data_IF_499303530197
#
_entry.id   IF_499303530197
#
_cell.length_a   1.000
_cell.length_b   1.000
_cell.length_c   1.000
_cell.angle_alpha   90.00
_cell.angle_beta   90.00
_cell.angle_gamma   90.00
#
_symmetry.space_group_name_H-M   'P 1'
#
loop_
_entity.id
_entity.type
_entity.pdbx_description
1 polymer ?
#
# COMPACT_ATOMS: atom_id res chain seq x y z
N UNK A 1 -58.84 28.49 11.99
CA UNK A 1 -57.44 28.87 12.95
C UNK A 1 -56.65 27.69 12.84
N UNK A 2 -55.91 27.12 11.78
CA UNK A 2 -55.69 25.26 11.53
C UNK A 2 -53.85 25.10 12.43
N UNK A 3 -54.09 24.41 13.37
CA UNK A 3 -52.65 23.84 13.92
C UNK A 3 -51.93 23.45 12.73
N UNK A 4 -50.61 23.64 12.90
CA UNK A 4 -49.80 22.91 12.01
C UNK A 4 -49.01 21.67 12.01
N UNK A 5 -49.43 20.96 11.53
CA UNK A 5 -48.58 19.51 11.71
C UNK A 5 -46.89 19.63 12.25
N UNK A 6 -46.70 18.63 13.42
CA UNK A 6 -45.49 18.55 13.38
C UNK A 6 -44.95 17.69 12.80
N UNK A 7 -43.75 17.72 11.90
CA UNK A 7 -42.93 17.46 11.17
C UNK A 7 -42.76 16.42 11.71
N UNK A 8 -43.04 14.91 10.80
CA UNK A 8 -42.44 12.87 11.44
C UNK A 8 -40.50 13.23 11.31
N UNK A 9 -40.18 12.34 12.65
CA UNK A 9 -39.12 12.15 12.44
C UNK A 9 -38.53 11.86 11.13
N UNK A 10 -37.81 12.09 10.37
CA UNK A 10 -36.90 11.32 9.31
C UNK A 10 -36.45 10.25 9.41
N UNK A 11 -36.40 9.40 9.42
CA UNK A 11 -35.72 7.91 9.49
C UNK A 11 -34.23 8.26 9.22
N UNK A 12 -33.61 8.29 10.17
CA UNK A 12 -32.17 8.25 10.66
C UNK A 12 -31.88 6.69 9.76
N UNK A 13 -31.12 6.69 8.57
CA UNK A 13 -31.26 5.37 7.69
C UNK A 13 -29.97 4.78 8.58
N UNK A 14 -30.20 3.63 9.61
CA UNK A 14 -29.13 3.34 10.46
C UNK A 14 -28.65 2.39 9.58
N UNK A 15 -27.38 2.89 9.61
CA UNK A 15 -26.44 1.32 8.47
C UNK A 15 -26.26 0.57 9.25
N UNK A 16 -27.10 -0.67 9.37
CA UNK A 16 -27.14 -1.57 10.17
C UNK A 16 -25.74 -2.33 9.94
N UNK A 17 -25.15 -2.53 11.45
CA UNK A 17 -23.88 -3.14 10.81
C UNK A 17 -23.60 -4.49 10.73
N UNK A 18 -22.62 -4.51 9.87
CA UNK A 18 -22.82 -5.90 8.99
C UNK A 18 -21.65 -6.60 9.98
N UNK A 19 -22.78 -7.72 10.07
CA UNK A 19 -22.13 -8.81 10.84
C UNK A 19 -20.61 -9.10 10.30
N UNK A 20 -19.80 -9.83 11.36
CA UNK A 20 -18.86 -10.46 10.80
C UNK A 20 -18.74 -10.82 10.17
N UNK A 21 -18.25 -11.52 9.23
CA UNK A 21 -17.86 -12.76 8.02
C UNK A 21 -16.81 -13.31 7.78
N UNK A 22 -16.83 -14.75 7.31
CA UNK A 22 -15.64 -15.25 7.37
C UNK A 22 -15.66 -15.18 5.74
N UNK A 23 -13.94 -15.00 5.45
CA UNK A 23 -13.58 -15.21 3.95
C UNK A 23 -12.29 -15.30 3.73
N UNK A 24 -12.20 -15.77 2.73
CA UNK A 24 -10.57 -15.94 1.99
C UNK A 24 -9.79 -14.88 1.37
N UNK A 25 -8.22 -14.96 2.01
CA UNK A 25 -7.82 -13.67 1.49
C UNK A 25 -6.51 -14.22 1.25
N UNK A 26 -5.86 -13.74 0.00
CA UNK A 26 -4.42 -13.70 -0.05
C UNK A 26 -3.71 -12.52 0.30
N UNK A 27 -2.51 -12.65 0.83
CA UNK A 27 -2.13 -12.06 1.99
C UNK A 27 -0.43 -12.21 2.26
N UNK A 28 0.65 -11.11 2.08
CA UNK A 28 1.69 -11.64 3.08
C UNK A 28 1.84 -10.75 4.16
N UNK A 29 0.58 -9.92 4.75
CA UNK A 29 0.68 -9.97 5.91
C UNK A 29 0.18 -10.20 6.73
N UNK A 30 0.47 -10.41 8.33
CA UNK A 30 -0.11 -10.76 9.41
C UNK A 30 -1.28 -9.36 9.46
N UNK A 31 -2.52 -9.95 10.02
CA UNK A 31 -3.21 -9.47 9.74
C UNK A 31 -4.08 -9.65 11.52
N UNK A 32 -4.82 -8.61 12.28
CA UNK A 32 -4.98 -6.73 11.75
C UNK A 32 -3.46 -6.25 11.26
N UNK A 33 -4.03 -5.48 10.37
CA UNK A 33 -3.30 -4.79 10.16
C UNK A 33 -3.54 -3.28 10.53
N UNK A 34 -2.55 -2.67 11.03
CA UNK A 34 -2.68 -1.04 11.88
C UNK A 34 -2.16 -0.36 11.39
N UNK A 35 -2.98 1.02 10.70
CA UNK A 35 -2.30 2.13 9.55
C UNK A 35 -1.98 3.01 9.79
N UNK A 36 -2.31 3.40 11.49
CA UNK A 36 -1.81 4.84 12.07
C UNK A 36 -1.24 4.30 13.42
N UNK A 37 -0.49 3.18 13.39
CA UNK A 37 0.17 2.66 14.28
C UNK A 37 1.55 4.35 14.29
N UNK A 38 1.73 4.53 16.01
CA UNK A 38 2.40 5.29 16.21
C UNK A 38 3.83 4.45 17.20
N UNK A 39 5.51 4.58 16.27
CA UNK A 39 6.58 4.13 16.89
C UNK A 39 6.62 4.55 18.47
N UNK A 40 6.75 3.63 19.20
CA UNK A 40 7.60 3.99 20.79
C UNK A 40 9.03 5.29 20.33
N UNK A 41 8.70 5.66 21.35
CA UNK A 41 9.96 6.83 20.99
C UNK A 41 11.79 5.79 21.60
N UNK A 42 11.59 4.72 22.23
CA UNK A 42 12.50 4.00 22.62
C UNK A 42 12.59 2.77 21.53
N UNK A 43 12.32 2.86 20.28
CA UNK A 43 13.26 2.33 19.27
C UNK A 43 12.02 0.49 19.31
N UNK A 44 11.94 0.30 20.10
CA UNK A 44 11.00 -1.18 20.17
C UNK A 44 9.92 -0.79 19.11
N UNK A 45 9.31 -2.23 18.86
CA UNK A 45 8.40 -2.20 17.73
C UNK A 45 8.38 -1.48 16.75
N UNK A 46 9.19 -1.03 16.31
CA UNK A 46 9.05 0.18 14.84
C UNK A 46 8.05 -0.46 13.67
N UNK A 47 7.58 0.25 12.97
CA UNK A 47 6.49 0.74 11.97
C UNK A 47 7.73 -0.44 10.64
N UNK A 48 6.90 -1.43 10.49
CA UNK A 48 7.70 -2.27 9.67
C UNK A 48 7.87 -1.97 8.73
N UNK A 49 7.40 -0.99 8.08
CA UNK A 49 7.72 -0.34 6.16
C UNK A 49 9.16 0.17 6.82
N UNK A 50 9.44 0.97 7.78
CA UNK A 50 10.37 2.13 7.63
C UNK A 50 11.59 1.37 8.79
N UNK A 51 11.42 0.33 9.44
CA UNK A 51 12.37 -0.56 9.66
C UNK A 51 13.26 -1.65 8.84
N UNK A 52 12.10 -1.83 7.52
CA UNK A 52 12.67 -3.32 7.03
C UNK A 52 11.93 -2.75 5.80
N UNK A 53 12.50 -2.07 4.59
CA UNK A 53 11.91 -1.85 3.68
C UNK A 53 12.18 -3.37 2.87
N UNK A 54 11.98 -4.44 3.00
CA UNK A 54 11.71 -5.69 2.48
C UNK A 54 10.51 -6.16 2.90
N UNK A 55 9.75 -5.46 4.14
CA UNK A 55 8.68 -6.01 4.57
C UNK A 55 6.98 -5.62 3.30
N UNK A 56 7.40 -4.39 2.82
CA UNK A 56 6.28 -3.60 2.03
C UNK A 56 6.53 -4.17 0.18
N UNK A 57 7.69 -4.88 0.22
CA UNK A 57 8.20 -5.67 -1.01
C UNK A 57 7.82 -6.91 -0.95
N UNK A 58 8.03 -7.93 0.20
CA UNK A 58 7.58 -9.55 -0.02
C UNK A 58 6.79 -9.91 1.69
N UNK A 59 6.85 -9.06 2.50
CA UNK A 59 5.80 -9.16 3.72
C UNK A 59 6.60 -10.25 4.36
N UNK A 60 5.72 -11.33 4.79
CA UNK A 60 5.99 -12.64 5.34
C UNK A 60 5.88 -14.11 4.28
N UNK A 61 5.96 -13.46 3.23
CA UNK A 61 5.44 -14.37 2.28
C UNK A 61 4.44 -14.56 2.03
N UNK A 62 3.39 -14.77 0.83
CA UNK A 62 2.25 -14.89 0.14
C UNK A 62 1.76 -15.85 0.83
N UNK A 63 0.50 -15.78 0.88
CA UNK A 63 -0.40 -17.30 1.57
C UNK A 63 -2.00 -17.16 1.88
N UNK A 64 -2.71 -18.54 1.62
CA UNK A 64 -4.04 -17.98 1.37
C UNK A 64 -4.42 -18.07 3.11
N UNK A 65 -5.01 -17.40 3.56
CA UNK A 65 -5.69 -17.12 5.02
C UNK A 65 -7.05 -16.54 5.56
N UNK A 66 -7.78 -17.50 5.77
CA UNK A 66 -9.31 -17.19 6.08
C UNK A 66 -9.53 -16.64 7.25
N UNK A 67 -9.85 -15.16 7.55
CA UNK A 67 -10.11 -14.54 7.77
C UNK A 67 -11.55 -13.70 8.41
N UNK A 68 -11.73 -13.15 9.43
CA UNK A 68 -12.76 -12.62 10.08
C UNK A 68 -13.32 -11.36 9.32
N UNK A 69 -13.70 -10.83 8.46
CA UNK A 69 -14.32 -9.19 8.13
C UNK A 69 -15.51 -8.85 8.72
N UNK A 70 -15.29 -7.76 9.33
CA UNK A 70 -16.02 -7.21 10.01
C UNK A 70 -16.79 -5.47 9.36
N UNK A 71 -16.15 -5.98 8.10
CA UNK A 71 -17.29 -4.87 6.73
C UNK A 71 -16.65 -3.72 7.10
N UNK A 72 -15.27 -3.17 8.12
CA UNK A 72 -14.90 -1.63 8.13
C UNK A 72 -13.03 -1.63 7.61
N UNK A 73 -13.09 -2.74 6.81
CA UNK A 73 -11.52 -3.09 6.61
C UNK A 73 -10.41 -3.53 8.19
N UNK A 74 -10.85 -3.93 8.95
CA UNK A 74 -10.57 -4.55 10.08
C UNK A 74 -10.78 -6.33 9.38
N UNK A 75 -9.58 -6.68 9.54
CA UNK A 75 -9.60 -8.63 9.12
C UNK A 75 -8.97 -8.91 10.29
N UNK A 76 -9.28 -10.10 10.73
CA UNK A 76 -8.53 -11.16 11.98
C UNK A 76 -8.21 -12.80 11.46
N UNK A 77 -7.00 -13.01 11.70
CA UNK A 77 -6.98 -14.18 11.11
C UNK A 77 -7.33 -15.26 11.92
N UNK A 78 -8.44 -16.18 11.65
CA UNK A 78 -9.15 -17.57 12.02
C UNK A 78 -8.20 -18.31 11.31
N UNK A 79 -7.47 -19.46 10.21
CA UNK A 79 -6.56 -20.08 9.88
C UNK A 79 -5.75 -19.55 8.77
N UNK A 80 -5.04 -20.77 8.72
CA UNK A 80 -3.90 -20.80 7.65
C UNK A 80 -2.85 -19.09 8.01
N UNK A 81 -3.30 -18.08 8.88
CA UNK A 81 -3.03 -16.86 9.29
C UNK A 81 -1.17 -16.90 9.44
N UNK A 82 -0.57 -15.25 9.79
CA UNK A 82 1.18 -15.59 10.13
C UNK A 82 1.18 -15.30 11.59
N UNK A 83 -0.18 -14.89 12.36
CA UNK A 83 -0.10 -14.96 13.42
C UNK A 83 -0.33 -15.94 14.70
N UNK A 84 -0.51 -16.38 13.83
CA UNK A 84 -0.64 -18.68 14.41
C UNK A 84 0.68 -19.31 14.45
N UNK A 85 1.38 -18.61 13.54
CA UNK A 85 3.21 -18.95 13.48
C UNK A 85 4.31 -18.10 14.57
N UNK A 86 3.56 -17.28 15.38
CA UNK A 86 4.60 -16.37 16.20
C UNK A 86 4.71 -15.02 15.64
N UNK A 87 4.37 -14.67 14.27
CA UNK A 87 4.41 -13.35 13.78
C UNK A 87 3.97 -11.98 14.62
N UNK A 88 4.11 -10.93 14.75
CA UNK A 88 2.94 -9.55 15.60
C UNK A 88 2.18 -9.79 14.28
N UNK A 89 0.91 -8.87 14.74
CA UNK A 89 0.18 -8.28 13.72
C UNK A 89 1.02 -7.52 13.12
N UNK A 90 1.03 -6.89 11.57
CA UNK A 90 1.40 -5.95 10.50
C UNK A 90 0.64 -4.37 11.36
N UNK A 91 2.06 -3.37 11.34
CA UNK A 91 1.96 -2.32 11.83
C UNK A 91 2.56 -0.84 11.04
N UNK A 92 1.58 -0.36 10.26
CA UNK A 92 2.09 0.88 9.38
C UNK A 92 1.67 2.15 9.68
N UNK A 93 2.90 2.92 9.97
CA UNK A 93 2.80 3.91 10.47
C UNK A 93 1.71 5.26 9.59
N UNK A 94 1.56 6.18 10.33
CA UNK A 94 0.83 7.29 9.83
C UNK A 94 1.45 7.76 8.34
N UNK A 95 2.87 7.64 8.32
CA UNK A 95 3.88 8.30 6.97
C UNK A 95 3.90 7.29 5.87
N UNK A 96 4.15 5.87 6.45
CA UNK A 96 3.75 4.87 5.20
C UNK A 96 2.26 4.65 4.57
N UNK A 97 1.09 5.23 5.35
CA UNK A 97 -0.29 4.99 4.97
C UNK A 97 -0.35 6.18 4.19
N UNK A 98 0.07 7.63 4.18
CA UNK A 98 0.01 8.52 3.47
C UNK A 98 0.43 8.71 2.45
N UNK A 99 1.92 8.09 2.42
CA UNK A 99 2.75 8.11 1.12
C UNK A 99 1.94 7.03 -0.21
N UNK A 100 1.25 6.31 0.35
CA UNK A 100 0.20 5.56 -0.55
C UNK A 100 -0.90 5.94 -0.83
N UNK A 101 -1.42 6.95 -0.31
CA UNK A 101 -2.77 7.70 -0.22
C UNK A 101 -2.44 8.94 -0.73
N UNK A 102 -1.19 9.38 -0.99
CA UNK A 102 -0.43 10.20 -1.87
C UNK A 102 -0.62 9.93 -3.27
N UNK A 103 -0.55 8.20 -3.56
CA UNK A 103 -0.40 7.71 -4.64
C UNK A 103 -1.59 7.38 -5.12
N UNK A 104 -2.58 6.79 -4.30
CA UNK A 104 -4.01 6.31 -4.82
C UNK A 104 -4.78 8.14 -5.24
N UNK A 105 -4.14 8.96 -4.71
CA UNK A 105 -5.18 10.68 -5.38
C UNK A 105 -4.59 11.34 -6.36
N UNK A 106 -3.55 10.51 -7.34
CA UNK A 106 -3.14 10.88 -8.15
C UNK A 106 -4.26 11.56 -9.38
N UNK A 107 -4.66 11.72 -9.86
CA UNK A 107 -5.66 12.19 -10.67
C UNK A 107 -5.46 11.75 -12.30
N UNK A 108 -4.30 11.59 -12.47
CA UNK A 108 -2.95 10.85 -13.81
C UNK A 108 -1.69 11.21 -13.62
N UNK A 109 -1.24 9.45 -13.75
CA UNK A 109 -0.05 9.10 -13.44
C UNK A 109 0.78 9.61 -14.88
N UNK A 110 1.96 10.53 -15.00
CA UNK A 110 2.53 10.84 -15.70
C UNK A 110 3.84 10.30 -15.50
N UNK A 111 4.34 9.17 -16.18
CA UNK A 111 5.00 8.49 -16.25
C UNK A 111 6.68 8.71 -16.72
N UNK A 112 7.59 8.76 -16.21
CA UNK A 112 8.95 9.54 -16.89
C UNK A 112 10.15 8.59 -15.89
N UNK A 113 11.80 8.81 -17.14
CA UNK A 113 12.38 8.41 -16.40
C UNK A 113 12.89 8.65 -15.04
N UNK A 114 13.09 8.06 -14.26
CA UNK A 114 14.41 8.32 -12.69
C UNK A 114 15.48 8.44 -13.04
N UNK A 115 16.32 9.76 -12.90
CA UNK A 115 17.25 10.57 -13.01
C UNK A 115 18.53 9.80 -12.18
N UNK A 116 19.56 9.47 -12.94
CA UNK A 116 20.18 8.58 -12.28
C UNK A 116 20.33 7.24 -12.39
N UNK A 117 19.35 6.47 -12.64
CA UNK A 117 18.70 5.04 -13.03
C UNK A 117 18.50 4.62 -14.11
N UNK A 118 19.72 3.90 -14.90
CA UNK A 118 19.39 3.29 -16.19
C UNK A 118 19.61 1.66 -16.51
N UNK A 119 18.55 0.97 -16.66
CA UNK A 119 18.39 -0.54 -17.19
C UNK A 119 19.91 -1.12 -17.38
N UNK A 120 20.36 -0.82 -18.49
CA UNK A 120 21.53 -1.03 -19.22
C UNK A 120 22.73 -1.61 -18.44
N UNK A 121 22.86 -0.61 -17.21
CA UNK A 121 24.01 -0.34 -16.42
C UNK A 121 24.00 -0.76 -15.03
N UNK A 122 22.25 -1.22 -14.75
CA UNK A 122 22.23 -1.44 -13.24
C UNK A 122 22.48 -2.81 -12.67
N UNK A 123 23.08 -2.61 -11.41
CA UNK A 123 23.61 -4.28 -11.04
C UNK A 123 22.39 -4.81 -10.38
N UNK A 124 21.51 -5.67 -11.14
CA UNK A 124 20.28 -6.44 -10.62
C UNK A 124 20.92 -7.29 -9.86
N UNK A 125 21.72 -7.83 -9.90
CA UNK A 125 22.76 -9.28 -8.64
C UNK A 125 22.99 -8.23 -7.43
N UNK A 126 23.35 -7.23 -7.43
CA UNK A 126 23.42 -6.04 -6.39
C UNK A 126 22.13 -6.01 -5.48
N UNK A 127 20.84 -5.54 -6.21
CA UNK A 127 20.04 -4.64 -5.98
C UNK A 127 19.07 -6.48 -5.39
N UNK A 128 18.93 -7.71 -6.00
CA UNK A 128 18.32 -8.84 -4.95
C UNK A 128 19.11 -8.92 -4.53
N UNK A 129 20.25 -9.24 -3.89
CA UNK A 129 20.88 -9.48 -2.54
C UNK A 129 20.71 -8.62 -1.91
N UNK A 130 20.65 -7.27 -1.91
CA UNK A 130 20.27 -6.32 -0.84
C UNK A 130 18.50 -6.77 0.18
N UNK A 131 17.82 -7.98 -0.74
CA UNK A 131 17.13 -8.07 -0.36
C UNK A 131 17.28 -9.14 0.98
N UNK A 132 18.01 -9.67 0.86
CA UNK A 132 18.35 -11.16 1.90
C UNK A 132 18.90 -10.28 2.89
N UNK A 133 18.54 -10.70 3.93
CA UNK A 133 19.19 -10.17 5.62
C UNK A 133 20.21 -10.85 6.03
N UNK A 134 21.40 -10.39 5.80
CA UNK A 134 22.29 -10.92 6.97
C UNK A 134 22.70 -11.59 8.14
N UNK A 135 22.86 -12.16 8.85
CA UNK A 135 22.47 -13.33 9.59
C UNK A 135 23.95 -12.24 10.64
N UNK A 136 22.94 -11.66 11.61
CA UNK A 136 23.88 -10.54 13.04
C UNK A 136 24.48 -9.29 12.33
N UNK A 137 23.73 -8.76 11.29
CA UNK A 137 23.45 -7.24 10.93
C UNK A 137 21.64 -6.87 11.08
N UNK A 138 22.15 -5.49 11.22
CA UNK A 138 20.19 -4.96 11.04
C UNK A 138 19.70 -5.26 9.88
N UNK A 139 18.36 -4.53 10.00
CA UNK A 139 17.33 -4.38 8.95
C UNK A 139 18.17 -4.78 7.50
N UNK A 140 17.79 -5.85 6.19
CA UNK A 140 18.62 -4.36 4.96
C UNK A 140 18.17 -3.17 4.77
N UNK A 141 18.85 -2.79 4.16
CA UNK A 141 19.48 -1.29 3.67
C UNK A 141 18.70 -0.80 2.09
N UNK A 142 17.93 0.11 2.50
CA UNK A 142 17.23 0.23 0.91
C UNK A 142 18.19 0.92 0.24
N UNK A 143 18.99 0.41 -0.81
CA UNK A 143 19.94 1.00 -1.90
C UNK A 143 19.66 1.43 -3.13
N UNK A 144 18.39 0.66 -3.63
CA UNK A 144 17.60 1.10 -4.83
C UNK A 144 15.97 0.99 -4.59
N UNK A 145 15.56 1.92 -6.10
CA UNK A 145 14.29 2.43 -5.73
C UNK A 145 13.73 1.01 -6.47
N UNK A 146 12.63 0.75 -5.44
CA UNK A 146 11.96 -0.61 -5.94
C UNK A 146 10.06 0.22 -6.61
N UNK A 147 9.94 -0.91 -7.61
CA UNK A 147 8.80 -0.78 -8.03
C UNK A 147 7.75 -0.99 -6.68
N UNK A 148 6.63 0.33 -7.03
CA UNK A 148 5.34 0.27 -6.33
C UNK A 148 4.16 -0.58 -6.48
N UNK A 149 4.56 -1.59 -7.58
CA UNK A 149 3.58 -2.46 -8.20
C UNK A 149 4.05 -3.77 -7.62
N UNK A 150 5.46 -4.65 -7.81
CA UNK A 150 5.75 -5.80 -8.19
C UNK A 150 7.27 -5.68 -7.17
N UNK A 151 8.19 -6.61 -6.98
CA UNK A 151 9.40 -6.85 -6.37
C UNK A 151 10.59 -6.94 -6.96
N UNK A 152 10.37 -5.60 -8.02
CA UNK A 152 11.57 -5.71 -9.12
C UNK A 152 12.45 -4.33 -8.91
N UNK A 153 13.40 -3.80 -9.12
CA UNK A 153 14.18 -2.41 -9.32
C UNK A 153 13.18 -1.47 -10.07
N UNK A 154 13.10 -0.56 -9.70
CA UNK A 154 12.58 0.34 -10.44
C UNK A 154 13.60 1.78 -11.11
N UNK A 155 12.91 1.84 -12.44
CA UNK A 155 13.35 2.96 -13.23
C UNK A 155 12.58 4.32 -13.54
N UNK A 156 11.34 3.93 -13.33
CA UNK A 156 10.26 5.21 -13.81
C UNK A 156 9.60 5.50 -12.88
N UNK A 157 9.32 6.73 -12.70
CA UNK A 157 8.19 7.68 -11.60
C UNK A 157 7.45 8.35 -12.13
N UNK A 158 6.04 8.51 -11.34
CA UNK A 158 5.41 9.60 -11.61
C UNK A 158 5.85 11.21 -11.64
N UNK A 159 5.47 12.53 -12.39
CA UNK A 159 6.22 13.17 -12.39
C UNK A 159 5.21 14.25 -12.82
N UNK A 160 3.78 13.77 -12.23
CA UNK A 160 2.33 14.73 -12.09
C UNK A 160 2.25 15.70 -11.37
N UNK A 161 1.84 17.01 -11.87
CA UNK A 161 1.53 18.23 -10.80
C UNK A 161 0.87 17.83 -9.71
N UNK A 162 1.53 17.87 -8.24
CA UNK A 162 0.33 17.23 -7.36
C UNK A 162 0.30 19.11 -6.49
N UNK A 163 -1.04 19.18 -6.23
CA UNK A 163 -1.76 20.28 -5.84
C UNK A 163 -1.24 20.18 -3.98
N UNK A 164 -0.93 18.56 -3.25
CA UNK A 164 -0.97 18.55 -2.43
C UNK A 164 0.82 18.13 -2.25
N UNK A 165 1.34 17.71 -0.91
CA UNK A 165 2.32 16.85 -0.38
C UNK A 165 1.86 15.64 0.06
N UNK A 166 2.88 14.50 0.26
CA UNK A 166 2.63 13.22 0.72
C UNK A 166 1.43 13.34 2.07
N UNK A 167 1.76 14.87 3.26
CA UNK A 167 1.44 14.99 4.24
C UNK A 167 -0.11 15.57 4.25
N UNK A 168 -0.61 15.74 2.78
CA UNK A 168 -1.94 16.27 2.21
C UNK A 168 -2.08 18.14 2.23
N UNK A 169 -0.82 18.45 2.82
CA UNK A 169 -0.88 19.31 3.44
C UNK A 169 -0.16 20.39 1.55
N UNK A 170 -1.03 21.91 1.17
CA UNK A 170 -0.96 22.36 -0.19
C UNK A 170 0.18 22.55 -0.42
N UNK A 171 1.04 22.48 -1.41
CA UNK A 171 1.96 22.42 -2.50
C UNK A 171 2.18 23.60 -3.19
N UNK A 172 3.07 24.74 -2.82
CA UNK A 172 3.59 25.30 -4.47
C UNK A 172 3.47 24.78 -5.36
N UNK A 173 2.88 24.77 -6.91
CA UNK A 173 3.08 24.69 -8.02
C UNK A 173 4.76 24.72 -8.88
N UNK A 174 5.39 25.97 -8.25
CA UNK A 174 6.84 25.98 -8.63
C UNK A 174 7.76 25.22 -7.89
N UNK A 175 7.11 24.57 -6.72
CA UNK A 175 8.08 23.78 -5.88
C UNK A 175 8.21 22.30 -6.40
N UNK A 176 9.65 21.90 -6.33
CA UNK A 176 10.02 20.33 -6.60
C UNK A 176 8.93 19.43 -5.59
N UNK A 177 8.93 19.83 -4.23
CA UNK A 177 7.53 19.09 -3.49
C UNK A 177 6.46 18.52 -4.05
N UNK A 178 5.91 19.99 -5.42
CA UNK A 178 4.85 19.50 -6.21
C UNK A 178 4.68 18.62 -7.39
N UNK A 179 6.09 17.93 -7.42
CA UNK A 179 6.43 16.88 -8.69
C UNK A 179 6.34 15.15 -8.02
N UNK A 180 5.46 14.98 -8.74
CA UNK A 180 4.56 13.27 -8.68
C UNK A 180 4.50 12.66 -7.18
N UNK A 181 3.46 12.22 -7.41
CA UNK A 181 2.69 11.38 -6.33
C UNK A 181 3.92 10.20 -5.89
N UNK A 182 4.85 10.14 -5.91
CA UNK A 182 5.83 8.95 -5.15
C UNK A 182 6.00 7.39 -5.80
N UNK A 183 4.82 7.41 -6.85
CA UNK A 183 4.74 6.27 -7.54
C UNK A 183 5.99 5.79 -8.71
N UNK A 184 6.16 4.55 -8.28
CA UNK A 184 7.78 4.03 -9.28
C UNK A 184 7.48 2.99 -9.97
N UNK A 185 8.31 2.61 -10.64
CA UNK A 185 7.52 1.28 -11.69
C UNK A 185 8.92 0.98 -12.47
N UNK A 186 9.10 -0.61 -12.08
CA UNK A 186 9.92 -1.28 -13.14
C UNK A 186 9.74 -1.34 -14.51
N UNK A 187 10.65 -1.31 -15.22
CA UNK A 187 10.23 -1.36 -16.97
C UNK A 187 9.37 -2.20 -17.25
N UNK A 188 8.68 -3.20 -17.00
CA UNK A 188 7.48 -4.22 -16.99
C UNK A 188 6.39 -3.14 -16.63
N UNK A 189 6.27 -2.88 -15.74
CA UNK A 189 5.09 -2.28 -14.75
C UNK A 189 4.61 -0.84 -15.75
N UNK A 190 5.60 -0.10 -15.96
CA UNK A 190 5.37 1.04 -16.83
C UNK A 190 5.13 0.47 -18.48
N UNK A 191 5.62 -0.30 -18.76
CA UNK A 191 4.64 -0.93 -20.33
C UNK A 191 3.49 -1.49 -19.83
N UNK A 192 2.99 -2.17 -18.78
CA UNK A 192 1.71 -2.39 -18.26
C UNK A 192 0.96 -1.25 -18.05
N UNK A 193 1.01 -0.41 -16.91
CA UNK A 193 0.75 0.85 -16.63
C UNK A 193 -0.01 1.81 -18.21
N UNK A 194 1.02 1.82 -19.11
CA UNK A 194 0.72 2.43 -20.27
C UNK A 194 -0.46 1.77 -21.27
N UNK A 195 -0.13 0.60 -21.30
CA UNK A 195 -1.22 -0.52 -21.61
C UNK A 195 -2.84 -0.23 -20.73
N UNK A 196 -2.85 -0.33 -19.84
CA UNK A 196 -4.03 -0.01 -18.37
C UNK A 196 -4.25 1.32 -18.40
N UNK A 197 -3.50 2.04 -19.37
CA UNK A 197 -4.45 3.43 -19.57
C UNK A 197 -4.51 4.19 -18.27
N UNK A 198 -3.42 4.29 -17.07
CA UNK A 198 -3.18 4.18 -15.61
C UNK A 198 -3.66 3.64 -15.07
N UNK A 199 -4.52 2.81 -15.07
CA UNK A 199 -4.85 1.86 -14.12
C UNK A 199 -4.30 0.76 -13.68
N UNK A 200 -3.65 1.09 -12.17
CA UNK A 200 -2.89 0.14 -11.08
C UNK A 200 -3.81 -1.01 -11.11
N UNK A 201 -5.17 -1.13 -10.97
CA UNK A 201 -5.61 -2.59 -10.26
C UNK A 201 -5.29 -3.58 -11.94
N UNK A 202 -5.68 -2.62 -12.58
CA UNK A 202 -5.26 -4.12 -14.11
C UNK A 202 -4.19 -4.17 -13.92
N UNK A 203 -2.69 -3.23 -13.57
CA UNK A 203 -1.84 -3.57 -13.30
C UNK A 203 -1.05 -4.87 -12.20
N UNK A 204 -2.20 -4.74 -11.31
CA UNK A 204 -1.64 -5.72 -10.34
C UNK A 204 -2.25 -6.90 -10.54
N UNK A 205 -3.57 -6.88 -11.52
CA UNK A 205 -4.42 -8.30 -11.85
C UNK A 205 -3.37 -9.19 -12.27
N UNK A 206 -2.56 -8.78 -13.62
CA UNK A 206 -1.56 -8.80 -14.61
C UNK A 206 -0.62 -9.00 -13.58
N UNK A 207 0.25 -8.85 -12.73
CA UNK A 207 1.10 -9.39 -12.02
C UNK A 207 0.84 -10.81 -11.57
N UNK A 208 -0.85 -10.88 -10.84
CA UNK A 208 -0.96 -11.95 -10.02
C UNK A 208 -1.05 -12.97 -10.84
N UNK A 209 -1.19 -12.94 -11.99
CA UNK A 209 -1.77 -13.31 -13.10
C UNK A 209 -0.58 -14.44 -13.54
N UNK A 210 0.67 -13.64 -14.11
CA UNK A 210 1.95 -14.19 -14.83
C UNK A 210 2.85 -14.94 -13.74
N UNK A 211 2.67 -14.53 -12.56
CA UNK A 211 3.04 -15.08 -11.23
C UNK A 211 2.62 -14.63 -9.87
N UNK A 212 1.77 -16.00 -9.54
CA UNK A 212 1.22 -16.43 -8.25
C UNK A 212 1.65 -16.04 -7.40
N UNK A 213 3.65 -16.64 -7.25
CA UNK A 213 4.07 -16.43 -6.16
C UNK A 213 4.81 -15.51 -5.10
N UNK A 214 5.04 -14.42 -6.38
CA UNK A 214 5.59 -13.52 -6.22
C UNK A 214 5.01 -12.01 -6.96
N UNK A 215 4.08 -12.37 -7.72
CA UNK A 215 2.94 -11.90 -8.38
C UNK A 215 3.41 -9.84 -8.24
N UNK A 216 2.24 -9.41 -7.29
CA UNK A 216 2.57 -8.14 -6.60
C UNK A 216 3.25 -8.13 -5.50
N UNK A 217 3.98 -6.66 -5.41
CA UNK A 217 4.42 -6.53 -3.72
C UNK A 217 3.45 -6.70 -2.80
N UNK A 218 4.11 -7.29 -1.33
CA UNK A 218 3.25 -7.64 -0.35
C UNK A 218 1.75 -6.35 0.13
N UNK A 219 2.05 -5.02 -0.33
CA UNK A 219 1.45 -4.23 -0.05
C UNK A 219 1.15 -3.30 -1.28
N UNK A 220 0.94 -3.64 -2.59
CA UNK A 220 0.46 -2.87 -3.47
C UNK A 220 -1.38 -3.44 -3.91
N UNK A 221 -1.84 -3.45 -3.05
CA UNK A 221 -3.64 -3.44 -2.89
C UNK A 221 -3.60 -2.04 -2.36
N UNK A 222 -2.50 -1.90 -1.20
CA UNK A 222 -3.16 -0.19 -0.61
C UNK A 222 -2.29 0.86 -1.48
N UNK A 223 -2.20 0.72 -2.55
CA UNK A 223 -2.10 1.73 -3.73
C UNK A 223 -3.32 1.80 -4.45
N UNK A 224 -4.58 0.71 -4.19
CA UNK A 224 -6.00 0.79 -4.59
C UNK A 224 -7.13 1.67 -4.10
N UNK A 225 -7.66 2.22 -4.34
CA UNK A 225 -9.20 2.74 -3.74
C UNK A 225 -9.71 1.42 -3.12
N UNK A 226 -10.57 1.60 -1.90
CA UNK A 226 -11.41 1.14 -1.37
C UNK A 226 -10.78 -0.35 -0.24
N UNK A 227 -9.69 0.04 -0.82
CA UNK A 227 -9.05 -1.08 0.35
C UNK A 227 -9.24 -1.12 1.95
N UNK A 228 -8.79 -1.64 2.69
CA UNK A 228 -9.14 -1.35 4.35
C UNK A 228 -7.99 -0.05 4.57
N UNK A 229 -6.85 0.06 4.05
CA UNK A 229 -6.22 1.33 4.41
C UNK A 229 -7.13 2.45 4.01
N UNK A 230 -7.41 2.37 3.12
CA UNK A 230 -8.28 3.79 2.50
C UNK A 230 -9.62 4.02 3.24
N UNK A 231 -10.25 2.43 3.32
CA UNK A 231 -11.34 3.05 4.26
C UNK A 231 -11.23 3.19 5.56
N UNK A 232 -10.50 3.23 6.39
CA UNK A 232 -9.76 3.23 7.17
C UNK A 232 -9.63 5.40 7.59
N UNK A 233 -8.77 5.71 6.43
CA UNK A 233 -8.26 7.23 6.48
C UNK A 233 -9.65 7.94 5.71
N UNK A 234 -10.59 7.29 4.28
CA UNK A 234 -11.05 8.44 3.94
C UNK A 234 -12.77 8.07 4.82
N UNK A 235 -13.00 7.00 5.15
CA UNK A 235 -14.41 6.48 4.89
C UNK A 235 -14.48 5.45 4.20
N UNK A 236 -15.78 4.92 4.22
CA UNK A 236 -16.66 3.97 3.47
C UNK A 236 -17.69 5.03 2.40
#
# INVERSE_FOLDING_TARGET
MTLPALPSPAAIDGEHPRNPSTRIIHTSLAHPVTFDYEPPKDGSHPCQWCHNFTYGLLGLGKRTVEVLDFGNGRYIEVSGGHVAEGHEPSRMCVVCALERIHIMRCAAHRIVHLAGYQVDSFNFAAAYNSLVPIPGQGPPKKINPWCSLCPNPAFFGCSALQTVNKFQEPVNASSRDAIGCGLLLCERCEGLIHAARGDLAQVIMENEQRDFTFGSRADATYLLPGNDMYQFYIGS
#
